data_IF_788175436197
#
_entry.id   IF_788175436197
#
_cell.length_a   1.000
_cell.length_b   1.000
_cell.length_c   1.000
_cell.angle_alpha   90.00
_cell.angle_beta   90.00
_cell.angle_gamma   90.00
#
_symmetry.space_group_name_H-M   'P 1'
#
loop_
_entity.id
_entity.type
_entity.pdbx_description
1 polymer ?
#
# COMPACT_ATOMS: atom_id res chain seq x y z
N UNK A 1 -33.33 -4.98 -34.85
CA UNK A 1 -32.40 -4.00 -33.78
C UNK A 1 -31.28 -4.38 -33.93
N UNK A 2 -30.17 -4.65 -34.40
CA UNK A 2 -29.02 -4.83 -33.96
C UNK A 2 -28.33 -3.95 -33.30
N UNK A 3 -27.71 -4.01 -31.75
CA UNK A 3 -27.22 -2.94 -30.65
C UNK A 3 -25.76 -3.92 -30.97
N UNK A 4 -24.61 -3.47 -32.13
CA UNK A 4 -23.56 -3.71 -32.10
C UNK A 4 -22.97 -3.16 -30.60
N UNK A 5 -22.30 -4.06 -30.10
CA UNK A 5 -21.43 -3.94 -28.73
C UNK A 5 -20.05 -3.27 -29.33
N UNK A 6 -20.06 -2.44 -28.66
CA UNK A 6 -18.83 -1.43 -28.78
C UNK A 6 -17.66 -1.83 -28.17
N UNK A 7 -17.52 -3.62 -28.14
CA UNK A 7 -16.48 -3.97 -27.75
C UNK A 7 -15.10 -3.16 -28.52
N UNK A 8 -14.69 -1.94 -28.56
CA UNK A 8 -13.44 -1.23 -28.94
C UNK A 8 -12.77 -1.68 -27.67
N UNK A 9 -11.60 -2.76 -28.20
CA UNK A 9 -10.44 -3.72 -27.31
C UNK A 9 -10.09 -2.04 -26.91
N UNK A 10 -10.37 -1.85 -25.93
CA UNK A 10 -9.02 -0.87 -25.11
C UNK A 10 -7.76 -1.38 -24.92
N UNK A 11 -6.93 -1.05 -25.92
CA UNK A 11 -5.54 -1.80 -26.01
C UNK A 11 -5.14 -1.94 -24.51
N UNK A 12 -4.76 -3.09 -24.03
CA UNK A 12 -4.32 -3.60 -22.82
C UNK A 12 -3.49 -2.72 -21.98
N UNK A 13 -3.89 -2.11 -21.18
CA UNK A 13 -3.91 -1.42 -20.52
C UNK A 13 -2.45 -1.48 -19.54
N UNK A 14 -1.01 -1.73 -19.91
CA UNK A 14 0.17 -2.23 -19.54
C UNK A 14 1.20 -1.02 -18.04
N UNK A 15 0.23 -0.83 -17.27
CA UNK A 15 1.56 -0.15 -16.33
C UNK A 15 1.72 -0.65 -15.24
N UNK A 16 2.48 -0.72 -14.86
CA UNK A 16 3.00 -1.03 -13.50
C UNK A 16 2.82 -0.23 -12.22
N UNK A 17 2.36 -1.28 -11.02
CA UNK A 17 1.28 -0.65 -10.24
C UNK A 17 2.09 -1.23 -9.01
N UNK A 18 2.86 -0.46 -8.44
CA UNK A 18 3.68 -0.48 -7.12
C UNK A 18 3.23 0.04 -5.71
N UNK A 19 2.28 -0.82 -4.97
CA UNK A 19 1.73 -0.50 -3.42
C UNK A 19 3.21 -0.53 -2.40
N UNK A 20 2.92 0.14 -1.65
CA UNK A 20 3.88 0.24 0.17
C UNK A 20 2.97 0.14 1.21
N UNK A 21 3.61 -0.80 1.78
CA UNK A 21 3.30 -0.50 3.60
C UNK A 21 4.51 -0.11 4.62
N UNK A 22 4.37 0.90 4.95
CA UNK A 22 4.84 1.77 6.07
C UNK A 22 6.41 2.01 5.22
N UNK A 23 5.81 2.92 4.14
CA UNK A 23 7.21 3.09 3.60
C UNK A 23 6.86 4.56 3.25
N UNK A 24 7.95 5.56 3.90
CA UNK A 24 7.50 7.28 3.55
C UNK A 24 7.81 7.49 2.04
N UNK A 25 7.62 8.89 1.50
CA UNK A 25 7.54 9.52 0.61
C UNK A 25 9.18 9.51 0.56
N UNK A 26 10.15 9.74 1.26
CA UNK A 26 11.31 9.46 1.54
C UNK A 26 12.45 8.33 0.95
N UNK A 27 11.73 7.45 0.98
CA UNK A 27 11.95 6.15 0.75
C UNK A 27 11.99 5.83 -0.71
N UNK A 28 10.75 6.50 -1.38
CA UNK A 28 10.23 6.47 -3.07
C UNK A 28 11.12 7.69 -3.95
N UNK A 29 11.73 8.67 -3.17
CA UNK A 29 12.42 9.50 -3.77
C UNK A 29 13.60 9.13 -4.17
N UNK A 30 13.89 8.12 -4.96
CA UNK A 30 14.80 7.34 -5.69
C UNK A 30 14.88 7.74 -7.55
N UNK A 31 16.23 7.81 -8.23
CA UNK A 31 15.99 7.57 -9.42
C UNK A 31 15.62 5.92 -10.02
N UNK A 32 15.39 4.98 -9.10
CA UNK A 32 14.72 3.71 -9.51
C UNK A 32 12.95 4.44 -9.67
N UNK A 33 12.50 5.48 -9.28
CA UNK A 33 10.63 5.48 -9.71
C UNK A 33 10.83 6.82 -10.37
N UNK A 34 11.48 7.75 -11.16
CA UNK A 34 11.91 8.34 -11.72
C UNK A 34 10.56 8.24 -13.59
N UNK A 35 10.61 7.12 -13.46
CA UNK A 35 9.23 7.24 -14.73
C UNK A 35 7.94 6.34 -14.13
N UNK A 36 7.64 7.04 -12.98
CA UNK A 36 6.27 6.32 -11.76
C UNK A 36 5.70 7.56 -11.76
N UNK A 37 4.89 7.83 -11.51
CA UNK A 37 3.78 8.56 -10.79
C UNK A 37 3.67 8.30 -9.33
N UNK A 38 4.44 9.13 -8.59
CA UNK A 38 4.15 9.10 -7.44
C UNK A 38 3.23 9.43 -6.63
N UNK A 39 2.09 8.99 -5.52
CA UNK A 39 0.70 9.66 -5.16
C UNK A 39 0.98 8.97 -3.88
N UNK A 40 0.71 10.21 -2.72
CA UNK A 40 0.72 9.65 -1.88
C UNK A 40 -0.86 8.97 -1.21
N UNK A 41 -1.47 8.02 -0.67
CA UNK A 41 -2.73 7.65 -0.41
C UNK A 41 -3.20 8.28 0.20
N UNK A 42 -3.20 9.64 1.20
CA UNK A 42 -3.54 10.63 1.73
C UNK A 42 -3.98 11.68 0.99
N UNK A 43 -3.48 11.58 0.18
CA UNK A 43 -3.77 12.96 -1.21
C UNK A 43 -5.43 11.92 -1.84
N UNK A 44 -5.20 10.70 -2.13
CA UNK A 44 -5.84 9.76 -2.98
C UNK A 44 -7.36 10.05 -2.01
N UNK A 45 -6.94 9.79 -0.71
CA UNK A 45 -8.56 10.30 0.22
C UNK A 45 -9.01 11.25 0.43
N UNK A 46 -7.99 12.71 0.03
CA UNK A 46 -7.81 13.88 0.49
C UNK A 46 -8.94 14.55 -1.28
N UNK A 47 -8.64 14.10 -2.06
CA UNK A 47 -9.47 14.04 -3.78
C UNK A 47 -10.77 13.91 -3.30
N UNK A 48 -10.70 12.36 -3.11
CA UNK A 48 -12.18 11.58 -2.96
C UNK A 48 -13.26 12.19 -2.00
N UNK A 49 -12.83 13.71 -0.86
CA UNK A 49 -13.27 13.81 0.21
C UNK A 49 -14.13 12.55 1.48
N UNK A 50 -12.72 11.98 1.42
CA UNK A 50 -13.07 10.73 2.50
C UNK A 50 -13.06 11.38 3.69
N UNK A 51 -13.52 10.74 4.59
CA UNK A 51 -13.96 10.49 6.25
C UNK A 51 -14.17 9.81 7.06
N UNK A 52 -13.24 9.59 7.49
CA UNK A 52 -13.33 8.07 8.73
C UNK A 52 -14.63 8.20 9.57
N UNK A 53 -15.83 8.76 9.77
CA UNK A 53 -16.67 9.07 10.69
C UNK A 53 -17.87 8.57 9.75
N UNK A 54 -17.82 8.39 8.05
CA UNK A 54 -18.61 8.40 7.26
C UNK A 54 -18.37 7.30 6.27
N UNK A 55 -17.52 7.20 5.85
CA UNK A 55 -17.12 6.51 5.07
C UNK A 55 -16.67 4.36 5.64
N UNK A 56 -16.59 3.41 4.85
CA UNK A 56 -15.91 2.52 5.45
C UNK A 56 -14.21 2.31 5.00
N UNK A 57 -13.59 1.37 5.41
CA UNK A 57 -12.12 1.02 5.15
C UNK A 57 -12.75 0.37 3.76
N UNK A 58 -13.11 -0.12 3.32
CA UNK A 58 -13.67 -0.62 1.87
C UNK A 58 -13.65 0.96 0.73
N UNK A 59 -14.20 2.16 0.94
CA UNK A 59 -13.96 3.18 0.60
C UNK A 59 -12.63 3.60 0.43
N UNK A 60 -12.20 3.46 1.51
CA UNK A 60 -10.83 3.51 0.79
C UNK A 60 -9.88 2.79 0.02
N UNK A 61 -10.09 1.48 -0.37
CA UNK A 61 -9.43 0.48 -0.89
C UNK A 61 -10.82 0.42 -2.34
N UNK A 62 -11.40 1.24 -2.62
CA UNK A 62 -11.83 1.42 -3.59
C UNK A 62 -11.18 3.18 -4.25
N UNK A 63 -11.67 3.83 -3.50
CA UNK A 63 -10.49 5.27 -4.05
C UNK A 63 -8.82 4.91 -4.55
N UNK A 64 -7.89 4.37 -3.97
CA UNK A 64 -7.46 3.64 -3.98
C UNK A 64 -7.37 2.98 -5.79
N UNK A 65 -8.02 1.88 -5.41
CA UNK A 65 -8.04 0.93 -6.59
C UNK A 65 -8.99 1.72 -7.76
N UNK A 66 -9.70 3.05 -7.45
CA UNK A 66 -10.00 4.11 -8.90
C UNK A 66 -8.82 4.73 -9.50
N UNK A 67 -7.76 5.52 -8.38
CA UNK A 67 -6.72 5.98 -8.65
C UNK A 67 -5.85 5.09 -9.96
N UNK A 68 -5.63 4.07 -9.15
CA UNK A 68 -4.84 2.67 -10.24
C UNK A 68 -5.71 2.68 -11.40
N UNK A 69 -6.58 2.14 -11.28
CA UNK A 69 -7.18 2.31 -12.72
C UNK A 69 -7.50 3.30 -13.66
N UNK A 70 -7.60 4.49 -13.52
CA UNK A 70 -7.30 6.01 -14.06
C UNK A 70 -6.10 6.14 -14.27
N UNK A 71 -4.73 5.88 -13.90
CA UNK A 71 -3.12 5.81 -14.04
C UNK A 71 -2.90 6.05 -15.47
N UNK A 72 -2.95 6.48 -15.81
CA UNK A 72 -2.01 6.60 -17.62
C UNK A 72 -0.54 6.05 -17.71
N UNK A 73 0.16 6.61 -16.31
CA UNK A 73 1.53 6.01 -16.52
C UNK A 73 1.28 4.73 -15.37
N UNK A 74 2.95 4.63 -15.41
CA UNK A 74 3.18 3.33 -13.69
C UNK A 74 2.78 4.38 -12.74
N UNK A 75 2.47 3.60 -11.89
CA UNK A 75 2.10 4.20 -10.39
C UNK A 75 2.62 4.09 -9.16
N UNK A 76 3.51 4.75 -8.18
CA UNK A 76 3.66 3.78 -7.24
C UNK A 76 3.21 4.75 -6.21
N UNK A 77 2.12 3.93 -5.36
CA UNK A 77 1.29 4.57 -4.22
C UNK A 77 1.77 3.99 -3.02
N UNK A 78 2.71 5.67 -1.81
CA UNK A 78 3.25 5.45 -0.69
C UNK A 78 2.07 5.33 0.70
N UNK A 79 2.52 4.91 1.47
CA UNK A 79 1.56 4.98 2.79
C UNK A 79 0.21 3.73 2.62
N UNK A 80 0.25 2.90 1.62
CA UNK A 80 -1.26 2.36 1.05
C UNK A 80 -1.19 1.00 2.20
N UNK A 81 -2.75 1.02 2.87
CA UNK A 81 -3.13 -0.36 3.50
C UNK A 81 -3.06 0.27 4.98
N UNK A 82 -3.97 -0.26 5.36
CA UNK A 82 -3.64 -0.15 7.11
C UNK A 82 -3.23 -2.08 7.61
N UNK A 83 -4.07 -2.80 6.63
CA UNK A 83 -3.27 -4.09 6.99
C UNK A 83 -2.85 -4.57 5.78
N UNK A 84 -2.96 -6.24 5.97
CA UNK A 84 -2.26 -6.95 4.46
C UNK A 84 -3.66 -7.32 3.87
N UNK A 85 -4.40 -7.48 3.72
CA UNK A 85 -5.66 -7.97 3.86
C UNK A 85 -6.06 -7.23 2.23
N UNK A 86 -6.15 -5.98 2.87
CA UNK A 86 -5.97 -4.84 1.97
C UNK A 86 -5.73 -4.61 0.63
N UNK A 87 -4.45 -5.82 0.40
CA UNK A 87 -3.67 -6.48 -0.79
C UNK A 87 -4.55 -6.82 -1.87
N UNK A 88 -4.87 -7.69 -0.92
CA UNK A 88 -5.56 -9.13 -1.76
C UNK A 88 -7.48 -8.30 -2.24
N UNK A 89 -8.23 -7.58 -1.25
CA UNK A 89 -8.93 -6.93 -1.96
C UNK A 89 -8.73 -5.88 -2.87
N UNK A 90 -8.02 -5.11 -2.75
CA UNK A 90 -7.29 -4.22 -3.88
C UNK A 90 -6.76 -5.45 -5.23
N UNK A 91 -6.38 -6.26 -4.88
CA UNK A 91 -5.90 -7.50 -6.35
C UNK A 91 -7.09 -7.66 -6.80
N UNK A 92 -8.30 -8.27 -6.39
CA UNK A 92 -9.15 -8.33 -6.76
C UNK A 92 -10.37 -7.36 -7.66
N UNK A 93 -10.20 -6.32 -6.65
CA UNK A 93 -11.05 -5.06 -7.37
C UNK A 93 -10.36 -4.65 -9.16
N UNK A 94 -8.53 -4.80 -8.88
CA UNK A 94 -7.87 -4.21 -10.33
C UNK A 94 -8.40 -5.75 -11.22
N UNK A 95 -8.31 -7.19 -10.91
CA UNK A 95 -8.74 -8.33 -11.97
C UNK A 95 -9.85 -7.82 -12.92
N UNK A 96 -10.49 -7.10 -12.80
CA UNK A 96 -11.61 -6.85 -13.61
C UNK A 96 -11.18 -6.03 -15.06
N UNK A 97 -10.10 -5.31 -14.47
CA UNK A 97 -9.39 -4.24 -15.79
C UNK A 97 -8.12 -4.85 -15.83
N UNK A 98 -7.64 -5.89 -16.34
CA UNK A 98 -6.47 -6.74 -16.22
C UNK A 98 -5.56 -6.49 -15.31
N UNK A 99 -5.91 -5.39 -14.54
CA UNK A 99 -4.26 -5.03 -13.85
C UNK A 99 -4.21 -5.71 -12.48
N UNK A 100 -3.09 -5.79 -12.24
CA UNK A 100 -2.39 -6.24 -10.83
C UNK A 100 -1.65 -5.36 -10.17
N UNK A 101 -1.15 -5.84 -8.79
CA UNK A 101 -0.46 -4.78 -7.99
C UNK A 101 0.57 -6.04 -8.44
N UNK A 102 1.88 -5.32 -9.49
CA UNK A 102 2.82 -5.67 -9.60
C UNK A 102 4.14 -6.44 -8.55
N UNK A 103 4.55 -5.21 -7.27
CA UNK A 103 5.26 -4.83 -6.59
C UNK A 103 4.77 -4.46 -5.18
N UNK A 104 4.57 -5.12 -3.60
CA UNK A 104 4.29 -5.01 -2.46
C UNK A 104 5.74 -4.29 -2.01
N UNK A 105 5.83 -3.31 -1.72
CA UNK A 105 7.23 -2.57 -0.77
C UNK A 105 6.88 -2.59 0.52
N UNK A 106 8.05 -3.13 1.20
CA UNK A 106 7.56 -2.94 2.74
C UNK A 106 9.06 -2.71 2.86
N UNK A 107 9.41 -2.32 4.30
CA UNK A 107 10.80 -1.64 5.19
C UNK A 107 11.25 -2.99 5.27
N UNK A 108 12.67 -2.45 4.73
CA UNK A 108 13.75 -3.83 5.18
C UNK A 108 14.39 -3.77 6.75
N UNK A 109 15.02 -4.45 7.12
CA UNK A 109 15.42 -5.00 8.70
C UNK A 109 15.73 -3.52 9.06
N UNK A 110 17.00 -2.75 8.69
CA UNK A 110 17.14 -1.50 9.02
C UNK A 110 16.41 -0.13 9.04
N UNK A 111 15.42 -0.23 8.58
CA UNK A 111 14.09 0.59 8.41
C UNK A 111 13.36 0.11 9.52
N UNK A 112 13.12 -1.50 9.82
CA UNK A 112 12.20 -1.46 10.79
C UNK A 112 12.77 -1.27 11.95
N UNK A 113 14.02 -1.33 12.34
CA UNK A 113 14.98 -0.76 13.41
C UNK A 113 15.14 0.52 13.85
N UNK A 114 15.15 1.25 12.89
CA UNK A 114 15.01 2.76 13.10
C UNK A 114 13.98 3.28 13.34
N UNK A 115 12.46 2.63 13.17
CA UNK A 115 11.04 2.62 13.20
C UNK A 115 10.90 2.39 14.63
N UNK A 116 11.42 1.16 15.32
CA UNK A 116 11.73 0.20 16.75
C UNK A 116 12.04 1.64 17.22
N UNK A 117 13.13 2.03 17.15
CA UNK A 117 13.95 3.35 17.52
C UNK A 117 12.98 4.88 18.58
N UNK A 118 12.52 5.10 16.95
CA UNK A 118 11.84 6.22 16.86
C UNK A 118 10.96 5.76 18.37
N UNK A 119 10.24 4.72 17.83
CA UNK A 119 8.63 4.90 18.72
C UNK A 119 9.06 4.46 20.14
N UNK A 120 10.37 3.75 20.32
CA UNK A 120 10.60 3.83 21.68
C UNK A 120 11.23 5.20 22.37
N UNK A 121 11.55 5.71 21.56
CA UNK A 121 11.74 7.56 21.85
C UNK A 121 11.01 8.35 22.17
N UNK A 122 10.01 8.04 21.18
CA UNK A 122 8.36 8.67 21.57
C UNK A 122 7.36 8.01 22.53
N UNK A 123 7.66 7.17 23.14
CA UNK A 123 7.61 6.31 24.30
C UNK A 123 7.66 6.83 25.42
N UNK A 124 9.24 6.89 25.63
CA UNK A 124 9.69 7.37 26.81
C UNK A 124 9.42 9.28 27.05
N UNK A 125 9.86 10.15 25.94
CA UNK A 125 9.41 11.53 25.78
C UNK A 125 8.03 12.15 25.83
N UNK A 126 7.25 11.38 25.19
CA UNK A 126 5.76 12.17 25.60
C UNK A 126 4.64 10.82 26.32
N UNK A 127 5.34 10.27 27.04
CA UNK A 127 4.84 9.97 28.72
C UNK A 127 3.99 9.03 27.72
N UNK A 128 4.29 7.91 26.70
CA UNK A 128 2.64 7.38 25.96
C UNK A 128 2.52 5.76 26.91
N UNK A 129 3.04 5.87 28.33
CA UNK A 129 2.61 4.87 29.11
C UNK A 129 1.48 5.19 29.52
N UNK A 130 0.56 6.05 29.12
CA UNK A 130 -0.80 6.05 29.47
C UNK A 130 -1.48 5.63 28.00
N UNK A 131 -0.63 5.29 27.16
CA UNK A 131 -1.71 4.48 26.05
C UNK A 131 -1.30 3.51 25.78
N UNK A 132 -0.08 3.00 26.25
CA UNK A 132 0.32 1.62 25.79
C UNK A 132 1.45 0.97 26.88
N UNK A 133 1.83 -0.30 27.02
CA UNK A 133 2.29 -0.76 28.33
C UNK A 133 3.81 -1.06 27.53
N UNK A 134 4.65 -0.92 28.84
CA UNK A 134 6.02 -1.58 28.36
C UNK A 134 6.04 -2.63 27.98
N UNK A 135 7.08 -2.98 26.81
CA UNK A 135 7.22 -3.44 26.28
C UNK A 135 6.18 -3.99 24.84
N UNK A 136 5.24 -3.27 24.70
CA UNK A 136 4.20 -3.36 23.71
C UNK A 136 4.59 -2.89 22.30
N UNK A 137 5.80 -1.90 22.45
CA UNK A 137 6.03 -1.42 21.12
C UNK A 137 7.14 -2.32 20.49
N UNK A 138 7.78 -2.95 20.99
CA UNK A 138 8.87 -4.13 20.94
C UNK A 138 7.93 -5.58 20.78
N UNK A 139 7.03 -5.78 21.02
CA UNK A 139 6.24 -6.69 20.50
C UNK A 139 5.60 -6.69 19.18
N UNK A 140 5.14 -4.92 18.85
CA UNK A 140 4.43 -4.58 17.92
C UNK A 140 5.70 -4.52 16.79
N UNK A 141 6.66 -4.52 17.28
CA UNK A 141 7.89 -4.77 16.23
C UNK A 141 8.24 -5.99 15.81
N UNK A 142 8.24 -6.76 16.54
CA UNK A 142 7.94 -8.90 16.18
C UNK A 142 6.94 -8.68 15.69
N UNK A 143 5.87 -8.86 15.76
CA UNK A 143 5.10 -9.21 14.94
C UNK A 143 4.55 -8.34 13.65
N UNK A 144 5.27 -7.30 14.01
CA UNK A 144 5.29 -6.61 12.05
C UNK A 144 6.34 -7.64 11.18
N UNK A 145 7.21 -8.02 11.71
CA UNK A 145 8.91 -8.54 11.25
C UNK A 145 8.00 -10.28 10.59
N UNK A 146 7.11 -10.69 11.14
CA UNK A 146 6.73 -12.02 11.20
C UNK A 146 5.66 -11.88 10.14
N UNK A 147 4.61 -10.55 10.58
CA UNK A 147 3.24 -10.66 9.03
C UNK A 147 4.26 -10.39 8.09
N UNK A 148 5.17 -9.87 8.08
CA UNK A 148 5.78 -9.72 6.13
C UNK A 148 6.44 -10.59 5.89
N UNK A 149 7.18 -11.59 6.49
CA UNK A 149 6.97 -13.34 6.23
C UNK A 149 5.62 -14.08 5.81
N UNK A 150 4.92 -13.86 6.23
CA UNK A 150 3.81 -13.89 5.79
C UNK A 150 2.89 -13.36 5.12
N UNK A 151 3.18 -12.12 4.61
CA UNK A 151 2.40 -11.55 3.65
C UNK A 151 3.65 -12.03 2.60
N UNK A 152 5.09 -12.30 2.11
CA UNK A 152 6.01 -13.03 1.29
C UNK A 152 5.79 -14.49 0.93
N UNK A 153 5.48 -15.28 1.84
CA UNK A 153 4.79 -16.85 1.92
C UNK A 153 3.36 -16.36 1.12
N UNK A 154 2.63 -15.98 1.06
CA UNK A 154 1.12 -15.98 0.43
C UNK A 154 1.36 -15.30 -0.87
N UNK A 155 1.92 -14.32 -1.40
CA UNK A 155 2.35 -13.85 -2.47
C UNK A 155 3.61 -14.75 -3.79
N UNK A 156 4.45 -15.34 -2.73
CA UNK A 156 5.34 -16.76 -3.50
C UNK A 156 5.35 -16.95 -4.68
N UNK A 157 4.09 -17.34 -5.01
CA UNK A 157 3.60 -18.37 -5.81
C UNK A 157 2.18 -17.45 -7.06
N UNK A 158 2.33 -16.25 -6.62
CA UNK A 158 1.58 -15.01 -7.31
C UNK A 158 2.50 -14.29 -8.67
N UNK A 159 2.05 -13.08 -9.10
CA UNK A 159 2.86 -12.51 -10.24
C UNK A 159 3.03 -11.04 -9.29
N UNK A 160 2.53 -11.21 -7.86
CA UNK A 160 3.22 -10.11 -7.54
C UNK A 160 4.01 -10.21 -6.67
N UNK A 161 4.83 -9.56 -6.66
CA UNK A 161 6.57 -9.64 -5.42
C UNK A 161 5.65 -8.85 -4.54
N UNK A 162 7.02 -9.38 -3.21
CA UNK A 162 6.87 -8.44 -1.98
C UNK A 162 8.35 -8.46 -1.99
N UNK A 163 9.01 -6.82 -2.20
CA UNK A 163 9.91 -6.57 -2.05
C UNK A 163 10.50 -5.87 -0.62
N UNK A 164 11.31 -5.88 -0.24
CA UNK A 164 12.41 -4.91 0.85
C UNK A 164 12.97 -4.00 0.67
N UNK A 165 12.66 -2.66 0.64
CA UNK A 165 13.53 -1.43 0.87
C UNK A 165 13.77 -0.73 1.34
#
# INVERSE_FOLDING_TARGET
>A
MNIIENNLSASKKKIKVILTYRIYESDIKNSEFAHFKIVDFSDVLLKNNYHPEKDSELNELEFLSKEIINSEDNIVIYNTGSNFEDFDTISEMLKPHELIINNILVPNEAKRQQQLADGQRAYREHSRWLDFYPGEIEENHKKFAEKIETLKAKYRNTETKVLEI
#
